data_IF_205552914955
#
_entry.id   IF_205552914955
#
_cell.length_a   1.000
_cell.length_b   1.000
_cell.length_c   1.000
_cell.angle_alpha   90.00
_cell.angle_beta   90.00
_cell.angle_gamma   90.00
#
_symmetry.space_group_name_H-M   'P 1'
#
loop_
_entity.id
_entity.type
_entity.pdbx_description
1 polymer ?
#
# COMPACT_ATOMS: atom_id res chain seq x y z
N UNK A 1 -29.50 1.33 -10.21
CA UNK A 1 -28.94 0.80 -9.24
C UNK A 1 -28.21 2.32 -8.49
N UNK A 2 -29.14 2.70 -7.11
CA UNK A 2 -28.84 3.69 -6.48
C UNK A 2 -27.29 3.83 -6.15
N UNK A 3 -26.16 4.35 -6.94
CA UNK A 3 -25.13 4.39 -6.17
C UNK A 3 -25.04 5.44 -5.08
N UNK A 4 -25.09 5.00 -3.62
CA UNK A 4 -24.96 5.27 -2.22
C UNK A 4 -23.58 6.48 -2.71
N UNK A 5 -24.49 7.99 -2.39
CA UNK A 5 -22.68 8.65 -2.12
C UNK A 5 -21.42 8.50 -1.30
N UNK A 6 -20.72 8.17 -1.53
CA UNK A 6 -19.62 7.81 -0.80
C UNK A 6 -19.71 9.38 0.97
N UNK A 7 -19.49 8.76 2.04
CA UNK A 7 -19.55 8.97 2.86
C UNK A 7 -18.60 8.58 4.20
N UNK A 8 -17.75 9.32 5.11
CA UNK A 8 -17.37 9.22 5.97
C UNK A 8 -18.09 7.82 7.06
N UNK A 9 -17.23 7.22 7.56
CA UNK A 9 -17.47 5.82 8.30
C UNK A 9 -18.04 6.90 9.69
N UNK A 10 -19.19 6.46 10.02
CA UNK A 10 -19.51 6.53 11.51
C UNK A 10 -19.00 5.86 12.29
N UNK A 11 -18.53 6.13 13.40
CA UNK A 11 -17.35 5.77 14.98
C UNK A 11 -18.33 4.46 15.16
N UNK A 12 -19.29 3.90 14.80
CA UNK A 12 -19.46 2.83 15.05
C UNK A 12 -19.19 1.98 14.16
N UNK A 13 -19.40 2.38 12.66
CA UNK A 13 -18.52 1.73 11.46
C UNK A 13 -16.88 1.67 11.70
N UNK A 14 -16.26 2.56 12.34
CA UNK A 14 -14.74 2.70 12.06
C UNK A 14 -14.28 1.59 13.56
N UNK A 15 -14.86 1.75 14.77
CA UNK A 15 -14.72 0.53 15.42
C UNK A 15 -14.92 -1.00 15.02
N UNK A 16 -16.23 -1.01 14.53
CA UNK A 16 -16.38 -2.83 13.76
C UNK A 16 -15.37 -3.22 12.86
N UNK A 17 -15.08 -1.91 11.89
CA UNK A 17 -13.58 -2.29 11.00
C UNK A 17 -12.29 -2.98 11.71
N UNK A 18 -12.02 -1.57 12.59
CA UNK A 18 -10.59 -1.98 13.50
C UNK A 18 -10.72 -3.55 13.97
N UNK A 19 -11.92 -3.68 14.90
CA UNK A 19 -11.48 -4.80 15.29
C UNK A 19 -11.69 -5.62 14.68
N UNK A 20 -12.53 -6.02 13.11
CA UNK A 20 -12.81 -7.21 12.01
C UNK A 20 -11.19 -7.14 11.83
N UNK A 21 -10.44 -5.78 11.14
CA UNK A 21 -8.81 -5.82 10.95
C UNK A 21 -7.93 -6.43 12.42
N UNK A 22 -8.12 -5.84 13.37
CA UNK A 22 -7.26 -6.61 14.60
C UNK A 22 -7.43 -8.05 14.67
N UNK A 23 -8.81 -8.52 14.77
CA UNK A 23 -8.70 -10.51 14.44
C UNK A 23 -7.98 -10.53 13.09
N UNK A 24 -8.56 -10.49 12.07
CA UNK A 24 -7.45 -10.72 10.67
C UNK A 24 -6.16 -10.44 10.81
N UNK A 25 -5.54 -9.70 11.55
CA UNK A 25 -4.29 -9.21 11.20
C UNK A 25 -3.15 -10.33 12.18
N UNK A 26 -4.36 -10.47 13.49
CA UNK A 26 -4.00 -11.48 14.46
C UNK A 26 -3.78 -12.83 14.11
N UNK A 27 -4.68 -13.61 13.04
CA UNK A 27 -5.00 -14.49 12.63
C UNK A 27 -3.99 -14.74 11.99
N UNK A 28 -3.25 -13.95 10.60
CA UNK A 28 -2.28 -13.60 9.86
C UNK A 28 -1.14 -13.73 10.68
N UNK A 29 -0.69 -13.51 11.17
CA UNK A 29 0.21 -13.17 12.29
C UNK A 29 0.52 -14.48 12.90
N UNK A 30 -0.60 -15.02 13.52
CA UNK A 30 -0.43 -16.55 13.92
C UNK A 30 -0.16 -17.86 13.07
N UNK A 31 -0.57 -17.63 11.71
CA UNK A 31 -0.08 -18.39 10.69
C UNK A 31 1.00 -18.22 10.37
N UNK A 32 1.47 -16.94 10.27
CA UNK A 32 2.76 -16.54 9.97
C UNK A 32 4.03 -16.96 10.58
N UNK A 33 3.73 -16.91 11.84
CA UNK A 33 4.76 -17.41 12.70
C UNK A 33 5.12 -18.81 13.00
N UNK A 34 4.24 -19.74 12.76
CA UNK A 34 4.12 -20.98 12.71
C UNK A 34 3.76 -21.64 10.99
N UNK A 35 4.74 -20.68 10.12
CA UNK A 35 4.70 -20.85 8.70
C UNK A 35 5.55 -22.24 8.50
N UNK A 36 6.64 -22.30 9.18
CA UNK A 36 7.51 -23.49 8.88
C UNK A 36 7.05 -24.99 9.52
N UNK A 37 5.74 -24.78 10.35
CA UNK A 37 5.10 -25.74 10.69
C UNK A 37 4.09 -26.44 9.77
N UNK A 38 3.32 -27.81 9.30
CA UNK A 38 3.19 -28.85 8.55
C UNK A 38 1.41 -28.02 8.85
N UNK A 39 0.97 -28.05 10.09
CA UNK A 39 -0.42 -27.62 10.27
C UNK A 39 -1.01 -25.94 9.82
N UNK A 40 0.40 -25.14 9.49
CA UNK A 40 0.07 -23.67 9.22
C UNK A 40 -0.61 -23.62 7.66
N UNK A 41 -1.71 -22.72 8.11
CA UNK A 41 -2.58 -22.18 5.94
C UNK A 41 -1.39 -21.27 5.70
N UNK A 42 -0.56 -20.49 6.09
CA UNK A 42 0.55 -19.83 5.27
C UNK A 42 1.60 -20.42 5.28
N UNK A 43 1.78 -21.58 5.00
CA UNK A 43 3.13 -22.10 4.28
C UNK A 43 3.82 -21.53 3.28
N UNK A 44 3.60 -20.39 2.52
CA UNK A 44 4.14 -20.34 1.37
C UNK A 44 4.08 -18.50 1.28
N UNK A 45 4.99 -17.75 0.49
CA UNK A 45 4.80 -16.34 0.43
C UNK A 45 3.44 -16.21 -0.48
N UNK A 46 3.37 -17.02 -1.66
CA UNK A 46 1.70 -16.49 -2.30
C UNK A 46 0.40 -17.07 -1.51
N UNK A 47 0.51 -17.77 -0.57
CA UNK A 47 -0.18 -18.35 0.35
C UNK A 47 -0.57 -17.08 1.52
N UNK A 48 0.32 -16.51 1.30
CA UNK A 48 0.59 -15.32 2.57
C UNK A 48 0.03 -14.07 2.04
N UNK A 49 0.29 -13.69 0.80
CA UNK A 49 0.40 -12.75 -0.58
C UNK A 49 -1.29 -12.58 -0.69
N UNK A 50 -1.68 -13.38 -1.11
CA UNK A 50 -3.38 -14.22 -0.85
C UNK A 50 -3.85 -13.82 -0.24
N UNK A 51 -3.68 -14.39 1.25
CA UNK A 51 -4.02 -13.74 2.50
C UNK A 51 -4.25 -12.35 2.64
N UNK A 52 -3.46 -11.66 2.55
CA UNK A 52 -3.15 -10.14 3.09
C UNK A 52 -3.76 -9.33 2.25
N UNK A 53 -3.69 -10.10 0.43
CA UNK A 53 -4.62 -8.80 -0.35
C UNK A 53 -5.95 -8.24 -0.27
N UNK A 54 -6.99 -9.45 0.24
CA UNK A 54 -8.09 -8.70 0.94
C UNK A 54 -8.47 -7.63 1.99
N UNK A 55 -7.17 -7.63 3.38
CA UNK A 55 -6.70 -6.88 4.07
C UNK A 55 -6.83 -5.70 3.27
N UNK A 56 -5.74 -5.80 2.65
CA UNK A 56 -5.64 -4.22 1.77
C UNK A 56 -6.60 -3.22 1.19
N UNK A 57 -7.22 -4.44 0.56
CA UNK A 57 -8.33 -4.25 -0.08
C UNK A 57 -9.85 -3.64 0.53
N UNK A 58 -10.06 -3.93 1.71
CA UNK A 58 -10.85 -3.64 2.83
C UNK A 58 -10.12 -1.98 3.16
N UNK A 59 -8.77 -1.80 3.80
CA UNK A 59 -8.33 -0.51 3.88
C UNK A 59 -8.69 0.54 3.38
N UNK A 60 -8.20 -0.22 1.56
CA UNK A 60 -8.57 0.88 0.45
C UNK A 60 -9.74 1.49 0.06
N UNK A 61 -10.86 0.53 1.08
CA UNK A 61 -12.18 1.38 0.56
C UNK A 61 -12.80 2.00 1.67
N UNK A 62 -12.17 2.21 2.88
CA UNK A 62 -12.25 3.50 3.66
C UNK A 62 -12.35 4.66 2.91
N UNK A 63 -13.32 5.31 3.19
CA UNK A 63 -13.47 6.80 2.66
C UNK A 63 -12.76 7.23 2.84
N UNK A 64 -12.11 8.31 1.89
CA UNK A 64 -11.00 9.50 2.20
C UNK A 64 -11.59 10.37 1.99
N UNK A 65 -12.61 10.52 3.09
CA UNK A 65 -13.36 11.84 3.62
C UNK A 65 -13.46 11.49 5.77
N UNK A 66 -12.78 12.82 5.56
CA UNK A 66 -13.02 13.11 7.30
C UNK A 66 -14.06 12.33 8.22
N UNK A 67 -14.12 12.11 9.34
CA UNK A 67 -12.85 11.57 10.10
C UNK A 67 -12.14 10.68 9.59
N UNK A 68 -12.80 9.61 8.78
CA UNK A 68 -11.97 8.56 8.25
C UNK A 68 -10.73 8.60 7.65
N UNK A 69 -10.47 9.62 7.05
CA UNK A 69 -9.18 9.76 6.50
C UNK A 69 -7.87 9.39 6.95
N UNK A 70 -7.81 9.85 8.61
CA UNK A 70 -6.55 9.16 8.87
C UNK A 70 -6.39 7.73 9.68
N UNK A 71 -7.54 7.28 9.60
CA UNK A 71 -7.84 5.97 10.12
C UNK A 71 -7.18 5.26 8.79
N UNK A 72 -7.70 5.44 7.66
CA UNK A 72 -7.05 4.82 6.61
C UNK A 72 -5.77 4.99 6.17
N UNK A 73 -5.23 5.54 6.63
CA UNK A 73 -3.66 5.92 6.40
C UNK A 73 -3.02 5.00 7.44
N UNK A 74 -3.48 5.28 8.46
CA UNK A 74 -2.64 4.36 10.20
C UNK A 74 -3.01 3.15 9.69
N UNK A 75 -3.75 2.65 9.26
CA UNK A 75 -4.35 0.98 8.95
C UNK A 75 -3.25 0.46 7.76
N UNK A 76 -3.16 1.49 7.02
CA UNK A 76 -2.15 0.88 5.83
C UNK A 76 -0.79 1.34 5.93
N UNK A 77 -0.71 1.82 7.02
CA UNK A 77 0.79 2.31 7.37
C UNK A 77 1.14 0.55 8.08
N UNK A 78 0.86 0.70 9.48
CA UNK A 78 0.41 -0.80 9.97
C UNK A 78 0.36 -1.85 8.75
N UNK A 79 -0.23 -2.11 7.88
CA UNK A 79 -0.48 -3.40 7.20
C UNK A 79 0.88 -3.39 6.53
N UNK A 80 0.84 -2.62 5.74
CA UNK A 80 2.54 -2.40 5.31
C UNK A 80 3.58 -2.62 6.01
N UNK A 81 3.73 -2.20 6.99
CA UNK A 81 4.75 -2.82 7.73
C UNK A 81 5.02 -4.47 8.22
N UNK A 82 3.55 -4.34 8.70
CA UNK A 82 3.38 -6.28 9.05
C UNK A 82 3.62 -6.96 7.77
N UNK A 83 3.77 -6.03 6.32
CA UNK A 83 3.43 -7.19 5.48
C UNK A 83 5.20 -7.35 4.67
N UNK A 84 5.66 -6.44 4.90
CA UNK A 84 6.82 -6.09 4.33
C UNK A 84 7.84 -6.56 4.88
N UNK A 85 7.52 -6.73 6.11
CA UNK A 85 8.51 -7.47 7.48
C UNK A 85 8.68 -9.03 6.76
N UNK A 86 7.23 -9.51 6.71
CA UNK A 86 6.62 -10.78 6.62
C UNK A 86 7.65 -11.79 5.07
N UNK A 87 7.42 -10.29 4.06
CA UNK A 87 7.68 -11.13 3.14
C UNK A 87 9.21 -11.77 3.11
N UNK A 88 10.19 -10.94 3.31
CA UNK A 88 11.64 -11.80 3.62
C UNK A 88 11.54 -13.07 4.40
N UNK A 89 10.98 -12.84 5.21
CA UNK A 89 11.17 -14.46 5.81
C UNK A 89 10.42 -15.72 5.37
N UNK A 90 9.82 -15.40 4.21
CA UNK A 90 9.62 -16.71 3.45
C UNK A 90 10.85 -17.50 2.44
N UNK A 91 11.20 -18.50 2.61
CA UNK A 91 12.04 -19.01 1.18
C UNK A 91 11.53 -18.59 -0.36
N UNK A 92 12.58 -17.36 -0.50
CA UNK A 92 12.87 -17.01 -2.02
C UNK A 92 12.90 -17.79 -3.06
N UNK A 93 12.02 -17.40 -4.53
CA UNK A 93 11.89 -19.04 -5.09
C UNK A 93 11.90 -18.32 -6.17
N UNK A 94 11.81 -18.21 -7.97
CA UNK A 94 11.62 -17.15 -9.02
C UNK A 94 10.00 -17.29 -9.03
N UNK A 95 9.29 -18.89 -9.04
CA UNK A 95 8.02 -18.66 -9.10
C UNK A 95 7.54 -17.77 -8.82
N UNK A 96 7.46 -16.84 -7.47
CA UNK A 96 6.91 -16.16 -6.54
C UNK A 96 7.06 -14.62 -7.36
N UNK A 97 7.98 -14.87 -7.54
CA UNK A 97 8.50 -13.05 -7.79
C UNK A 97 7.27 -12.80 -8.94
N UNK A 98 6.37 -12.94 -9.80
CA UNK A 98 5.19 -12.16 -10.44
C UNK A 98 4.16 -12.16 -9.56
N UNK A 99 3.94 -13.07 -8.65
CA UNK A 99 3.16 -12.78 -7.58
C UNK A 99 3.38 -11.31 -6.38
N UNK A 100 4.40 -11.55 -6.23
CA UNK A 100 5.12 -10.54 -5.11
C UNK A 100 5.40 -9.28 -5.83
N UNK A 101 5.26 -9.35 -7.00
CA UNK A 101 5.28 -8.11 -8.27
C UNK A 101 4.71 -7.02 -7.97
N UNK A 102 3.15 -7.91 -8.04
CA UNK A 102 1.44 -7.79 -8.74
C UNK A 102 1.19 -6.98 -7.51
N UNK A 103 1.43 -7.82 -6.17
CA UNK A 103 1.10 -7.24 -4.77
C UNK A 103 1.85 -6.25 -4.45
N UNK A 104 2.77 -5.98 -4.88
CA UNK A 104 3.41 -4.85 -4.03
C UNK A 104 2.93 -3.27 -4.84
N UNK A 105 2.77 -3.97 -6.76
CA UNK A 105 2.14 -2.51 -7.45
C UNK A 105 0.86 -2.49 -6.89
N UNK A 106 0.18 -3.16 -6.56
CA UNK A 106 -1.07 -2.54 -5.95
C UNK A 106 -1.06 -2.08 -4.41
N UNK A 107 -0.10 -2.45 -3.77
CA UNK A 107 0.51 -1.38 -2.94
C UNK A 107 0.39 -0.14 -3.02
N UNK A 108 1.82 0.38 -3.58
CA UNK A 108 2.04 1.57 -3.95
C UNK A 108 0.88 2.03 -4.75
N UNK A 109 0.24 1.76 -5.59
CA UNK A 109 -1.43 1.94 -6.17
C UNK A 109 -2.10 2.68 -5.11
N UNK A 110 -2.27 1.66 -3.85
CA UNK A 110 -3.07 1.57 -2.74
C UNK A 110 -2.40 3.11 -2.21
N UNK A 111 -1.32 3.16 -2.15
CA UNK A 111 -0.53 4.04 -1.17
C UNK A 111 -0.73 5.77 -1.78
N UNK A 112 -0.69 5.31 -3.54
CA UNK A 112 -1.07 6.89 -4.11
C UNK A 112 -2.54 7.72 -4.21
N UNK A 113 -3.49 6.31 -3.62
CA UNK A 113 -4.70 6.78 -3.58
C UNK A 113 -4.85 7.64 -2.09
N UNK A 114 -4.15 6.73 -1.26
CA UNK A 114 -4.26 7.29 0.05
C UNK A 114 -3.70 8.73 -0.03
N UNK A 115 -2.46 8.89 -0.10
CA UNK A 115 -1.77 10.06 -0.40
C UNK A 115 -2.64 11.30 -1.37
N UNK A 116 -2.86 10.83 -1.93
CA UNK A 116 -4.31 11.69 -2.83
C UNK A 116 -5.65 12.02 -2.34
N UNK A 117 -5.48 11.29 -1.35
CA UNK A 117 -6.96 11.70 -0.72
C UNK A 117 -7.89 10.82 -1.81
N UNK A 118 -8.00 9.99 -2.70
CA UNK A 118 -8.50 9.45 -3.42
C UNK A 118 -9.64 7.83 -3.42
N UNK A 119 -10.78 7.64 -3.89
CA UNK A 119 -10.90 6.35 -3.53
C UNK A 119 -10.62 5.91 -4.15
N UNK A 120 -10.57 3.88 -3.51
CA UNK A 120 -10.20 2.90 -4.29
C UNK A 120 -11.08 2.63 -4.85
N UNK A 121 -10.83 1.84 -6.16
CA UNK A 121 -11.74 1.03 -7.48
C UNK A 121 -10.96 -0.13 -7.40
N UNK A 122 -11.89 -1.17 -6.32
CA UNK A 122 -11.21 -2.38 -6.43
C UNK A 122 -11.29 -3.34 -7.75
N UNK A 123 -12.08 -3.04 -8.98
CA UNK A 123 -12.07 -3.37 -10.30
C UNK A 123 -11.11 -3.53 -11.02
N UNK A 124 -10.76 -2.09 -10.97
CA UNK A 124 -9.09 -1.47 -11.68
C UNK A 124 -8.03 -1.64 -10.77
N UNK A 125 -8.28 -1.51 -9.39
CA UNK A 125 -6.61 -1.33 -8.56
C UNK A 125 -6.20 0.08 -9.05
N UNK A 126 -7.36 0.76 -8.86
CA UNK A 126 -6.21 2.67 -9.33
C UNK A 126 -7.52 3.81 -8.12
N UNK A 127 -7.18 4.34 -7.63
CA UNK A 127 -7.53 5.89 -6.76
C UNK A 127 -8.13 6.21 -8.13
N UNK A 128 -9.60 7.26 -7.75
CA UNK A 128 -9.99 7.86 -8.22
C UNK A 128 -10.54 9.05 -7.76
N UNK A 129 -10.14 10.51 -8.24
CA UNK A 129 -10.41 11.50 -7.83
C UNK A 129 -12.19 11.74 -7.40
N UNK A 130 -12.17 12.19 -6.12
CA UNK A 130 -13.74 12.58 -5.85
C UNK A 130 -14.78 13.51 -6.19
N UNK A 131 -13.76 14.31 -6.76
CA UNK A 131 -14.92 14.97 -7.46
C UNK A 131 -15.14 14.92 -8.93
N UNK A 132 -14.26 13.59 -9.97
CA UNK A 132 -14.83 12.85 -10.74
C UNK A 132 -15.82 11.79 -11.04
N UNK A 133 -15.84 11.42 -9.32
CA UNK A 133 -16.69 10.09 -9.31
C UNK A 133 -17.93 10.87 -8.73
N UNK A 134 -18.02 12.38 -8.05
CA UNK A 134 -19.19 12.84 -7.70
C UNK A 134 -19.47 14.13 -8.36
N UNK A 135 -19.65 14.62 -9.36
CA UNK A 135 -19.41 15.62 -9.65
C UNK A 135 -20.48 16.99 -9.32
N UNK A 136 -21.55 16.59 -8.34
CA UNK A 136 -22.56 17.03 -7.50
C UNK A 136 -21.84 17.66 -6.28
N UNK A 137 -20.65 17.59 -5.90
CA UNK A 137 -20.30 17.74 -4.15
C UNK A 137 -19.38 19.08 -4.20
N UNK A 138 -19.66 19.30 -3.00
CA UNK A 138 -18.62 20.67 -2.95
C UNK A 138 -17.30 20.06 -1.85
N UNK A 139 -16.02 20.26 -2.38
CA UNK A 139 -15.34 19.72 -1.25
C UNK A 139 -14.59 21.31 -1.11
N UNK A 140 -14.20 21.01 0.05
CA UNK A 140 -13.51 22.34 0.73
C UNK A 140 -12.12 22.24 1.72
N UNK A 141 -11.28 22.60 0.71
CA UNK A 141 -9.82 22.16 1.35
C UNK A 141 -9.44 22.95 2.84
N UNK A 142 -10.24 24.27 3.01
CA UNK A 142 -10.01 24.93 3.98
C UNK A 142 -11.65 24.78 4.66
N UNK A 143 -11.68 24.95 6.50
CA UNK A 143 -12.96 24.82 7.13
C UNK A 143 -13.63 26.19 7.34
N UNK A 144 -13.11 27.21 6.04
CA UNK A 144 -13.27 28.95 6.00
C UNK A 144 -14.36 29.16 5.10
N UNK A 145 -15.61 29.28 5.57
CA UNK A 145 -16.69 30.04 5.11
C UNK A 145 -16.73 30.38 4.09
N UNK A 146 -16.70 29.29 2.93
CA UNK A 146 -17.82 29.53 1.89
C UNK A 146 -19.61 29.80 1.80
N UNK A 147 -20.55 30.65 1.36
CA UNK A 147 -21.34 30.79 1.38
C UNK A 147 -22.28 29.83 0.76
N UNK A 148 -21.97 28.39 0.77
CA UNK A 148 -22.65 27.09 0.70
C UNK A 148 -24.41 26.92 0.86
N UNK A 149 -25.12 26.80 0.08
CA UNK A 149 -26.27 26.99 0.40
C UNK A 149 -27.01 25.80 1.25
N UNK A 150 -27.69 26.26 1.89
CA UNK A 150 -28.10 25.57 3.20
C UNK A 150 -29.05 24.48 2.80
N UNK A 151 -28.11 23.02 3.01
CA UNK A 151 -28.20 21.62 2.67
C UNK A 151 -27.15 20.94 1.68
N UNK A 152 -26.46 21.95 1.05
CA UNK A 152 -25.13 21.10 0.19
C UNK A 152 -24.50 20.18 1.80
N UNK A 153 -24.26 18.98 1.64
CA UNK A 153 -23.26 18.54 2.11
C UNK A 153 -21.85 18.81 1.46
N UNK A 154 -21.47 19.17 2.80
CA UNK A 154 -19.79 19.74 2.57
C UNK A 154 -18.91 18.23 3.20
N UNK A 155 -17.84 18.00 2.15
CA UNK A 155 -16.82 17.10 2.52
C UNK A 155 -15.46 17.91 2.83
N UNK A 156 -14.80 17.04 3.84
CA UNK A 156 -13.33 17.73 3.79
C UNK A 156 -12.31 16.16 3.80
N UNK A 157 -11.36 16.46 3.09
CA UNK A 157 -10.31 15.60 3.22
C UNK A 157 -9.02 16.06 3.51
N UNK A 158 -8.50 15.60 4.96
CA UNK A 158 -7.63 15.93 5.71
C UNK A 158 -6.38 15.53 4.94
N UNK A 159 -5.05 16.16 4.63
CA UNK A 159 -4.06 15.30 3.67
C UNK A 159 -3.09 14.36 5.15
N UNK A 160 -2.70 13.65 4.57
CA UNK A 160 -1.52 12.66 5.28
C UNK A 160 -0.67 13.58 5.93
N UNK A 161 -0.58 13.27 7.11
CA UNK A 161 0.40 14.18 8.22
C UNK A 161 1.94 14.10 7.54
N UNK A 162 2.69 14.66 7.60
CA UNK A 162 4.13 14.78 7.45
C UNK A 162 4.76 13.39 8.01
N UNK A 163 4.61 13.41 9.66
CA UNK A 163 4.82 12.57 10.50
C UNK A 163 4.62 10.92 10.10
N UNK A 164 3.03 11.15 9.24
CA UNK A 164 2.73 9.48 8.74
C UNK A 164 3.66 9.30 7.37
N UNK A 165 3.88 10.44 6.55
CA UNK A 165 4.66 10.16 5.06
C UNK A 165 6.33 9.93 5.43
N UNK A 166 6.69 10.51 6.78
CA UNK A 166 7.81 10.23 7.40
C UNK A 166 8.26 8.68 7.67
N UNK A 167 7.41 8.25 8.40
CA UNK A 167 7.16 6.65 8.85
C UNK A 167 6.84 6.26 7.66
N UNK A 168 6.16 6.10 6.36
CA UNK A 168 6.03 5.22 5.76
C UNK A 168 7.56 5.16 4.88
N UNK A 169 8.17 6.11 4.47
CA UNK A 169 9.37 6.66 3.92
C UNK A 169 10.11 5.71 4.24
N UNK A 170 10.60 5.69 5.93
CA UNK A 170 11.45 4.92 6.26
C UNK A 170 10.85 3.66 6.76
N UNK A 171 9.80 3.23 6.44
CA UNK A 171 9.11 1.81 6.20
C UNK A 171 9.83 0.61 4.74
N UNK A 172 9.52 1.90 3.88
CA UNK A 172 9.79 1.30 2.30
C UNK A 172 11.35 1.87 2.60
N UNK A 173 11.84 1.81 2.43
CA UNK A 173 13.56 2.27 2.76
C UNK A 173 13.95 0.86 3.34
N UNK A 174 13.33 0.39 4.63
CA UNK A 174 14.33 -0.97 5.39
C UNK A 174 13.41 -1.80 4.60
N UNK A 175 12.38 -1.87 4.11
CA UNK A 175 11.88 -2.56 3.64
C UNK A 175 12.37 -3.10 1.90
N UNK A 176 12.83 -2.58 0.97
CA UNK A 176 13.82 -2.63 0.09
C UNK A 176 15.15 -3.34 0.45
N UNK A 177 15.94 -2.38 0.96
CA UNK A 177 17.12 -3.46 1.57
C UNK A 177 16.91 -4.72 1.88
N UNK A 178 15.58 -5.16 2.55
CA UNK A 178 15.50 -6.70 3.18
C UNK A 178 14.99 -7.27 1.74
N UNK A 179 14.25 -6.91 1.01
CA UNK A 179 13.72 -7.51 -0.16
C UNK A 179 14.85 -7.52 -1.91
N UNK A 180 16.07 -6.48 -1.42
CA UNK A 180 17.20 -6.77 -2.44
C UNK A 180 17.91 -7.71 -1.61
N UNK A 181 18.30 -7.89 -0.46
CA UNK A 181 19.17 -9.31 0.17
C UNK A 181 18.04 -10.02 0.12
N UNK A 182 16.52 -10.53 0.07
CA UNK A 182 15.92 -11.53 0.10
C UNK A 182 15.84 -12.48 -1.88
N UNK A 183 16.14 -11.23 -2.67
CA UNK A 183 16.33 -11.13 -3.69
C UNK A 183 17.62 -11.81 -4.78
N UNK A 184 18.60 -11.56 -3.81
CA UNK A 184 20.40 -12.04 -3.99
C UNK A 184 20.50 -13.54 -4.12
N UNK A 185 19.41 -14.34 -3.04
CA UNK A 185 19.74 -15.41 -2.35
C UNK A 185 19.36 -16.52 -3.63
N UNK A 186 18.31 -15.83 -4.20
CA UNK A 186 17.77 -16.17 -5.88
C UNK A 186 18.73 -16.50 -7.00
N UNK A 187 20.23 -15.74 -6.58
CA UNK A 187 21.00 -15.44 -8.05
C UNK A 187 20.54 -14.31 -8.88
N UNK A 188 19.49 -13.15 -8.76
CA UNK A 188 19.17 -12.39 -9.35
C UNK A 188 19.55 -11.39 -9.16
N UNK A 189 20.29 -10.62 -10.85
CA UNK A 189 21.94 -9.57 -10.67
C UNK A 189 21.32 -7.95 -10.01
N UNK A 190 22.16 -7.26 -10.20
CA UNK A 190 21.77 -6.10 -9.73
C UNK A 190 20.40 -5.40 -10.80
N UNK A 191 20.95 -5.64 -11.45
CA UNK A 191 19.96 -5.03 -12.87
C UNK A 191 18.46 -5.69 -12.70
N UNK A 192 18.06 -6.87 -12.52
CA UNK A 192 16.83 -7.09 -12.09
C UNK A 192 16.43 -6.49 -11.11
N UNK A 193 17.01 -6.62 -10.00
CA UNK A 193 16.96 -5.66 -8.73
C UNK A 193 16.52 -4.36 -8.95
N UNK A 194 17.37 -3.91 -9.70
CA UNK A 194 17.11 -2.06 -9.94
C UNK A 194 15.60 -1.98 -10.57
N UNK A 195 15.50 -2.75 -11.68
CA UNK A 195 14.26 -3.02 -12.30
C UNK A 195 13.12 -3.67 -11.77
N UNK A 196 13.35 -4.38 -10.82
CA UNK A 196 12.29 -4.63 -10.14
C UNK A 196 11.52 -3.96 -9.34
N UNK A 197 12.42 -3.12 -8.17
CA UNK A 197 12.20 -1.92 -7.57
C UNK A 197 11.55 -0.62 -8.33
N UNK A 198 12.45 -0.13 -9.35
CA UNK A 198 12.00 1.13 -10.14
C UNK A 198 10.32 0.60 -11.07
N UNK A 199 10.27 -0.56 -11.47
CA UNK A 199 8.72 -0.92 -11.84
C UNK A 199 7.44 -0.62 -10.72
N UNK A 200 7.91 -1.13 -9.67
CA UNK A 200 6.93 -1.31 -7.99
C UNK A 200 6.61 -0.17 -7.87
N UNK A 201 7.73 0.75 -7.07
CA UNK A 201 7.34 1.33 -6.17
C UNK A 201 7.66 3.24 -7.03
N UNK A 202 6.79 3.18 -7.33
CA UNK A 202 6.58 4.98 -8.23
C UNK A 202 6.33 5.73 -7.33
N UNK A 203 5.69 5.76 -5.89
CA UNK A 203 5.28 6.39 -5.07
C UNK A 203 6.80 6.96 -4.52
N UNK A 204 7.38 6.13 -4.23
CA UNK A 204 9.11 6.12 -3.69
C UNK A 204 9.83 7.26 -4.95
N UNK A 205 9.49 7.52 -5.99
CA UNK A 205 10.04 8.38 -7.01
C UNK A 205 10.68 9.66 -6.24
N UNK A 206 9.45 10.54 -6.15
CA UNK A 206 9.74 11.91 -5.37
C UNK A 206 9.85 11.37 -3.77
N UNK A 207 9.87 10.43 -2.99
CA UNK A 207 9.87 10.49 -1.65
C UNK A 207 11.31 9.96 -1.29
N UNK A 208 11.86 9.90 -2.16
CA UNK A 208 13.45 9.09 -1.88
C UNK A 208 14.22 9.39 -2.48
N UNK A 209 15.40 10.09 -2.28
CA UNK A 209 16.40 11.14 -2.95
C UNK A 209 17.41 9.86 -3.28
N UNK A 210 17.74 8.80 -2.53
CA UNK A 210 18.70 7.52 -2.12
C UNK A 210 18.83 6.95 -3.68
N UNK A 211 17.45 6.53 -4.49
CA UNK A 211 17.60 5.48 -5.07
C UNK A 211 18.18 6.11 -6.63
N UNK A 212 18.23 7.44 -6.79
CA UNK A 212 19.28 7.95 -8.02
C UNK A 212 20.76 8.01 -7.61
N UNK A 213 21.19 7.81 -6.45
CA UNK A 213 22.60 8.41 -6.03
C UNK A 213 23.18 7.27 -5.91
N UNK A 214 22.56 5.70 -6.43
CA UNK A 214 24.07 4.57 -7.02
C UNK A 214 24.02 5.29 -8.06
N UNK A 215 25.94 5.54 -8.75
CA UNK A 215 26.36 5.36 -9.59
C UNK A 215 25.84 4.44 -10.72
N UNK A 216 25.99 4.62 -11.94
CA UNK A 216 25.57 3.88 -13.36
C UNK A 216 27.13 3.04 -13.31
N UNK A 217 28.24 3.46 -12.76
CA UNK A 217 29.44 3.06 -13.06
C UNK A 217 29.84 1.76 -12.34
N UNK A 218 29.47 0.74 -12.35
CA UNK A 218 29.94 -0.56 -12.53
C UNK A 218 29.14 -1.19 -13.43
N UNK A 219 28.89 -0.99 -14.56
CA UNK A 219 28.45 -2.25 -15.65
C UNK A 219 30.28 -2.53 -16.08
N UNK A 220 30.32 -3.93 -15.83
CA UNK A 220 31.36 -4.66 -16.43
C UNK A 220 30.60 -4.43 -18.23
N UNK A 221 31.73 -3.91 -19.25
CA UNK A 221 31.87 -4.34 -20.27
C UNK A 221 32.00 -5.59 -20.49
N UNK A 222 30.83 -6.22 -21.34
CA UNK A 222 30.50 -7.37 -21.71
C UNK A 222 31.48 -7.64 -22.48
N UNK A 223 32.88 -8.04 -23.07
CA UNK A 223 33.73 -7.98 -23.55
C UNK A 223 33.13 -9.52 -25.01
N UNK A 224 32.64 -8.36 -26.16
CA UNK A 224 32.35 -9.08 -26.77
C UNK A 224 33.83 -10.05 -27.47
N UNK A 225 33.13 -11.30 -27.19
CA UNK A 225 34.29 -12.77 -27.66
C UNK A 225 33.25 -13.67 -27.97
N UNK A 226 32.74 -14.24 -28.89
CA UNK A 226 33.56 -14.52 -30.02
C UNK A 226 32.02 -14.96 -31.10
#
# INVERSE_FOLDING_TARGET
>A
MSSSQPRALTTKQERRLISYLDMQFLDISRAFKKRAMPSTSLPTLETYLAATRPLMGIILLIPPIDPSTALRAELLLRFTGDALDAIPAYPPTREVLPALRSWLDELDKGWVAVLEAQLWDPETSKGKNIMQALPNMLFSPTAETMDVPPGTPIYSSTPVSQTASTRLSSLLEAACDLIEEWLETIGENEHFRDAFFRRTFKILEPLTPVWRARPQSQIPAVAAAS
#
